data_IF_607506525677
#
_entry.id   IF_607506525677
#
_cell.length_a   1.000
_cell.length_b   1.000
_cell.length_c   1.000
_cell.angle_alpha   90.00
_cell.angle_beta   90.00
_cell.angle_gamma   90.00
#
_symmetry.space_group_name_H-M   'P 1'
#
loop_
_entity.id
_entity.type
_entity.pdbx_description
1 polymer ?
#
# COMPACT_ATOMS: atom_id res chain seq x y z
N UNK A 1 -3.88 -23.93 -15.30
CA UNK A 1 -4.78 -22.86 -15.64
C UNK A 1 -3.37 -21.75 -14.94
N UNK A 2 -3.50 -21.22 -15.87
CA UNK A 2 -2.72 -20.17 -15.24
C UNK A 2 -3.00 -18.70 -14.36
N UNK A 3 -2.07 -18.85 -13.49
CA UNK A 3 -2.26 -17.65 -12.46
C UNK A 3 -2.14 -16.36 -13.09
N UNK A 4 -2.92 -15.77 -13.47
CA UNK A 4 -2.57 -14.51 -13.85
C UNK A 4 -2.32 -14.14 -12.23
N UNK A 5 -1.01 -13.21 -12.38
CA UNK A 5 -0.70 -12.40 -11.80
C UNK A 5 -0.79 -10.97 -11.76
N UNK A 6 -2.07 -11.14 -10.32
CA UNK A 6 -2.37 -9.40 -9.93
C UNK A 6 -1.76 -8.60 -9.99
N UNK A 7 -1.15 -8.69 -9.02
CA UNK A 7 -0.18 -7.82 -8.87
C UNK A 7 0.99 -6.99 -10.20
N UNK A 8 0.72 -7.51 -10.92
CA UNK A 8 2.19 -6.90 -12.39
C UNK A 8 0.54 -6.67 -13.73
N UNK A 9 -0.54 -7.62 -13.74
CA UNK A 9 -1.57 -7.13 -14.07
C UNK A 9 -1.91 -5.68 -14.08
N UNK A 10 -2.29 -5.25 -12.95
CA UNK A 10 -2.71 -4.06 -12.69
C UNK A 10 -1.65 -3.28 -12.54
N UNK A 11 -0.43 -2.78 -13.06
CA UNK A 11 0.02 -1.53 -13.21
C UNK A 11 -0.60 -0.48 -14.07
N UNK A 12 -0.57 0.88 -13.63
CA UNK A 12 -1.25 2.25 -14.10
C UNK A 12 0.21 3.06 -15.18
N UNK A 13 0.17 3.81 -15.89
CA UNK A 13 0.45 4.60 -16.60
C UNK A 13 0.80 6.18 -16.36
N UNK A 14 1.81 5.91 -15.55
CA UNK A 14 2.33 7.80 -15.11
C UNK A 14 2.85 8.31 -16.38
N UNK A 15 2.71 9.10 -16.52
CA UNK A 15 3.51 10.50 -16.84
C UNK A 15 4.52 10.74 -16.05
N UNK A 16 5.52 10.86 -16.67
CA UNK A 16 7.07 11.55 -15.54
C UNK A 16 8.30 12.41 -16.21
N UNK A 17 7.61 13.53 -16.99
CA UNK A 17 8.45 14.81 -17.50
C UNK A 17 8.64 14.14 -19.19
N UNK A 18 7.43 13.62 -19.87
CA UNK A 18 7.18 13.15 -20.87
C UNK A 18 7.45 11.43 -21.00
N UNK A 19 7.51 11.12 -20.12
CA UNK A 19 8.37 9.76 -20.17
C UNK A 19 6.72 8.51 -19.21
N UNK A 20 6.65 7.88 -20.14
CA UNK A 20 5.58 7.35 -19.72
C UNK A 20 5.98 5.98 -18.69
N UNK A 21 5.67 5.29 -17.95
CA UNK A 21 6.48 5.17 -16.83
C UNK A 21 5.00 3.57 -16.25
N UNK A 22 5.56 2.61 -15.83
CA UNK A 22 4.39 1.71 -15.42
C UNK A 22 4.98 1.89 -13.82
N UNK A 23 3.61 2.13 -13.41
CA UNK A 23 3.74 2.11 -11.43
C UNK A 23 2.66 1.16 -11.48
N UNK A 24 3.43 0.44 -9.90
CA UNK A 24 2.34 -0.21 -9.50
C UNK A 24 1.42 0.66 -8.96
N UNK A 25 0.08 0.32 -8.63
CA UNK A 25 -1.00 0.89 -8.01
C UNK A 25 -0.61 1.63 -6.14
N UNK A 26 -1.43 2.62 -6.08
CA UNK A 26 -0.71 2.93 -4.92
C UNK A 26 -1.05 2.24 -3.66
N UNK A 27 -2.05 1.29 -3.76
CA UNK A 27 -1.95 0.31 -2.56
C UNK A 27 -1.18 -1.23 -2.73
N UNK A 28 -0.61 -1.27 -3.95
CA UNK A 28 0.44 -2.39 -4.13
C UNK A 28 2.21 -1.67 -3.31
N UNK A 29 2.21 -0.71 -3.59
CA UNK A 29 2.90 0.19 -3.16
C UNK A 29 2.49 0.74 -1.32
N UNK A 30 1.36 0.47 -0.70
CA UNK A 30 1.20 1.13 0.44
C UNK A 30 1.12 -0.62 1.01
N UNK A 31 1.21 -1.84 0.13
CA UNK A 31 1.48 -3.17 1.12
C UNK A 31 3.01 -3.25 1.07
N UNK A 32 3.65 -3.10 0.05
CA UNK A 32 5.08 -3.20 -0.01
C UNK A 32 6.20 -2.61 0.85
N UNK A 33 5.59 -1.32 1.21
CA UNK A 33 6.18 -0.09 2.11
C UNK A 33 6.07 -1.09 4.13
N UNK A 34 4.35 -1.44 3.69
CA UNK A 34 3.90 -1.84 5.13
C UNK A 34 4.70 -3.42 5.53
N UNK A 35 5.22 -3.84 4.66
CA UNK A 35 6.25 -5.25 4.97
C UNK A 35 7.69 -4.80 5.59
N UNK A 36 8.27 -3.67 4.55
CA UNK A 36 9.41 -3.08 4.64
C UNK A 36 9.54 -2.43 5.84
N UNK A 37 8.94 -1.51 6.58
CA UNK A 37 8.51 -1.12 8.12
C UNK A 37 10.14 -0.30 8.46
N UNK A 38 10.79 0.45 7.54
CA UNK A 38 12.18 1.14 7.82
C UNK A 38 11.31 2.51 8.22
N UNK A 39 11.85 3.39 9.33
CA UNK A 39 11.65 4.89 10.04
C UNK A 39 11.03 5.26 8.85
N UNK A 40 11.45 5.35 7.69
CA UNK A 40 11.17 6.22 6.44
C UNK A 40 10.04 5.35 5.67
N UNK A 41 9.78 4.42 5.69
CA UNK A 41 8.37 3.62 5.24
C UNK A 41 7.06 4.28 5.92
N UNK A 42 7.18 4.54 7.14
CA UNK A 42 5.74 5.33 7.85
C UNK A 42 5.98 6.50 7.03
N UNK A 43 6.54 7.43 7.37
CA UNK A 43 6.60 8.63 6.77
C UNK A 43 6.14 8.95 4.94
N UNK A 44 6.53 7.49 4.27
CA UNK A 44 5.78 7.86 3.01
C UNK A 44 4.30 7.20 3.19
N UNK A 45 4.58 5.93 4.00
CA UNK A 45 2.79 5.36 4.09
C UNK A 45 1.82 6.45 4.78
N UNK A 46 2.00 7.59 5.13
CA UNK A 46 1.59 8.99 5.60
C UNK A 46 1.24 9.72 4.13
N UNK A 47 2.28 9.88 3.54
CA UNK A 47 2.65 10.95 2.68
C UNK A 47 1.58 9.97 1.64
N UNK A 48 1.57 8.51 1.19
CA UNK A 48 0.78 8.15 0.14
C UNK A 48 -0.96 8.56 0.55
N UNK A 49 -0.45 7.92 1.83
CA UNK A 49 -2.37 8.11 2.67
C UNK A 49 -2.91 9.46 2.15
N UNK A 50 -2.52 10.34 2.54
CA UNK A 50 -2.45 12.03 2.59
C UNK A 50 -3.02 12.39 1.11
N UNK A 51 -1.86 11.81 -0.12
CA UNK A 51 -1.99 11.78 -1.36
C UNK A 51 -2.97 11.81 -2.28
N UNK A 52 -3.42 10.35 -1.54
CA UNK A 52 -4.56 9.53 -2.09
C UNK A 52 -5.83 9.49 -1.48
N UNK A 53 -6.86 10.66 -1.79
CA UNK A 53 -7.91 9.82 -0.18
C UNK A 53 -8.39 8.57 -0.66
N UNK A 54 -8.80 8.56 -2.09
CA UNK A 54 -9.57 8.08 -3.05
C UNK A 54 -9.18 6.34 -2.34
N UNK A 55 -8.13 6.45 -1.91
CA UNK A 55 -7.08 5.08 -1.95
C UNK A 55 -8.67 3.97 -1.68
N UNK A 56 -8.09 2.44 -1.59
CA UNK A 56 -8.86 1.50 -1.40
C UNK A 56 -7.84 0.85 -0.37
N UNK A 57 -7.93 1.45 0.83
CA UNK A 57 -7.54 0.91 1.87
C UNK A 57 -7.50 -0.23 2.25
N UNK A 58 -9.07 -0.93 2.42
CA UNK A 58 -9.22 -2.19 2.77
C UNK A 58 -8.95 -3.34 2.28
N UNK A 59 -8.81 -3.32 0.83
CA UNK A 59 -7.90 -4.07 -0.66
C UNK A 59 -6.50 -4.29 0.21
N UNK A 60 -5.85 -3.17 0.00
CA UNK A 60 -4.23 -2.95 0.97
C UNK A 60 -4.51 -3.89 2.37
N UNK A 61 -5.20 -3.32 2.93
CA UNK A 61 -5.45 -3.85 4.59
C UNK A 61 -5.10 -5.47 4.49
N UNK A 62 -5.95 -5.72 3.59
CA UNK A 62 -6.53 -7.43 3.64
C UNK A 62 -4.74 -8.05 3.16
N UNK A 63 -4.74 -7.61 2.08
CA UNK A 63 -2.98 -8.28 1.86
C UNK A 63 -1.85 -8.06 2.90
N UNK A 64 -1.69 -7.09 3.87
CA UNK A 64 -1.09 -6.42 4.62
C UNK A 64 -1.47 -7.82 5.97
N UNK A 65 -2.59 -7.76 5.95
CA UNK A 65 -2.79 -9.04 7.01
C UNK A 65 -2.64 -10.57 6.54
N UNK A 66 -2.74 -10.88 5.41
CA UNK A 66 -2.10 -12.32 5.11
C UNK A 66 -0.69 -12.57 4.93
N UNK A 67 -0.29 -11.26 4.84
CA UNK A 67 1.43 -11.39 5.17
C UNK A 67 1.61 -11.03 6.53
N UNK A 68 1.10 -10.46 7.40
CA UNK A 68 1.58 -10.41 8.73
C UNK A 68 1.58 -12.25 9.30
N UNK A 69 0.16 -12.68 8.85
CA UNK A 69 0.10 -13.87 8.71
C UNK A 69 1.31 -14.91 8.77
N UNK A 70 1.38 -14.92 7.52
CA UNK A 70 2.58 -16.25 7.11
C UNK A 70 3.68 -15.97 7.43
N UNK A 71 4.34 -14.38 7.91
CA UNK A 71 5.34 -14.00 8.32
C UNK A 71 5.25 -14.18 10.11
N UNK A 72 4.69 -14.41 10.13
CA UNK A 72 3.81 -14.11 12.10
C UNK A 72 4.48 -13.17 12.30
N UNK A 73 3.97 -12.49 12.25
CA UNK A 73 4.31 -11.02 12.26
C UNK A 73 2.76 -9.67 12.74
N UNK A 74 2.06 -10.18 13.74
CA UNK A 74 1.09 -9.20 13.96
C UNK A 74 0.98 -7.79 14.30
N UNK A 75 2.17 -7.63 14.68
CA UNK A 75 2.38 -6.29 14.80
C UNK A 75 2.64 -5.27 13.51
N UNK A 76 2.63 -6.01 12.10
CA UNK A 76 2.53 -5.39 11.13
C UNK A 76 1.33 -4.64 10.49
N UNK A 77 0.37 -5.46 10.89
CA UNK A 77 -0.92 -4.82 10.89
C UNK A 77 -1.79 -3.94 11.93
N UNK A 78 -1.53 -4.15 13.38
CA UNK A 78 -1.33 -3.20 14.34
C UNK A 78 -1.02 -2.12 13.88
N UNK A 79 0.27 -1.83 13.57
CA UNK A 79 0.92 -0.50 13.47
C UNK A 79 0.15 0.14 11.99
N UNK A 80 -0.44 -0.72 11.21
CA UNK A 80 -0.79 -0.13 9.69
C UNK A 80 -2.18 0.37 9.88
N UNK A 81 -3.26 -0.55 11.41
CA UNK A 81 -3.93 -0.06 11.69
C UNK A 81 -4.03 1.11 12.59
N UNK A 82 -2.75 1.39 13.09
CA UNK A 82 -2.77 2.45 14.13
C UNK A 82 -2.56 4.06 13.21
N UNK A 83 -1.78 3.74 12.08
CA UNK A 83 -1.44 4.88 10.93
C UNK A 83 -2.83 5.29 10.25
N UNK A 84 -3.74 4.40 9.54
CA UNK A 84 -5.19 4.48 9.49
C UNK A 84 -5.93 5.29 10.38
N UNK A 85 -6.16 5.11 11.82
CA UNK A 85 -6.55 5.61 12.63
C UNK A 85 -6.13 7.42 12.81
N UNK A 86 -5.29 7.91 12.56
CA UNK A 86 -4.79 9.00 12.60
C UNK A 86 -5.24 9.60 11.66
N UNK A 87 -5.43 9.49 10.52
CA UNK A 87 -6.04 9.86 9.41
C UNK A 87 -7.24 10.62 9.80
N UNK A 88 -7.29 12.54 9.11
CA UNK A 88 -8.31 13.15 9.49
C UNK A 88 -9.46 12.44 8.60
N UNK A 89 -10.88 12.19 9.42
CA UNK A 89 -12.10 12.43 8.41
C UNK A 89 -12.26 13.36 7.10
N UNK A 90 -12.00 13.00 6.46
CA UNK A 90 -12.51 13.58 4.90
C UNK A 90 -14.50 13.32 4.85
N UNK A 91 -14.71 14.70 5.09
CA UNK A 91 -15.96 14.82 4.57
C UNK A 91 -16.03 14.16 3.50
#
# INVERSE_FOLDING_TARGET
MGGSNLAVASCENHDVGGIRVRLPRVEDLLVMKAIARRPKDVEDLQGLLAAHPELDVAAARRWIREFAIAMSMPDMLREFDALLAQRPPHG
#
